data_IF_131128484643
#
_entry.id   IF_131128484643
#
_cell.length_a   1.000
_cell.length_b   1.000
_cell.length_c   1.000
_cell.angle_alpha   90.00
_cell.angle_beta   90.00
_cell.angle_gamma   90.00
#
_symmetry.space_group_name_H-M   'P 1'
#
loop_
_entity.id
_entity.type
_entity.pdbx_description
1 polymer ?
#
# COMPACT_ATOMS: atom_id res chain seq x y z
N UNK A 1 3.46 8.32 5.16
CA UNK A 1 2.40 8.53 4.18
C UNK A 1 2.28 8.73 3.08
N UNK A 2 1.70 7.85 1.86
CA UNK A 2 1.40 7.34 0.44
C UNK A 2 0.20 8.08 0.26
N UNK A 3 -0.07 9.10 -0.36
CA UNK A 3 -1.64 9.11 -1.14
C UNK A 3 -1.10 8.64 -2.99
N UNK A 4 -1.97 7.76 -2.91
CA UNK A 4 -2.17 6.96 -4.46
C UNK A 4 -3.11 7.31 -5.03
N UNK A 5 -3.01 6.67 -6.25
CA UNK A 5 -4.49 6.76 -7.07
C UNK A 5 -4.86 5.22 -7.05
N UNK A 6 -6.02 4.54 -6.99
CA UNK A 6 -6.23 3.10 -6.74
C UNK A 6 -5.98 2.32 -7.76
N UNK A 7 -5.92 2.53 -9.11
CA UNK A 7 -5.57 1.59 -9.96
C UNK A 7 -4.15 2.67 -10.51
N UNK A 8 -3.08 1.48 -10.72
CA UNK A 8 -1.90 1.85 -11.56
C UNK A 8 -0.76 1.93 -10.19
N UNK A 9 -0.81 3.45 -9.31
CA UNK A 9 0.17 4.03 -8.68
C UNK A 9 0.41 3.29 -7.58
N UNK A 10 -1.10 2.59 -6.93
CA UNK A 10 -1.09 2.00 -6.19
C UNK A 10 0.10 0.36 -6.07
N UNK A 11 -0.61 0.02 -7.15
CA UNK A 11 -0.04 -1.27 -7.63
C UNK A 11 1.48 -1.36 -7.69
N UNK A 12 2.17 -0.26 -8.66
CA UNK A 12 3.40 0.18 -8.30
C UNK A 12 3.76 0.41 -7.54
N UNK A 13 3.39 1.00 -6.39
CA UNK A 13 4.27 1.57 -5.40
C UNK A 13 3.95 -0.28 -4.19
N UNK A 14 3.47 -1.21 -4.43
CA UNK A 14 3.07 -2.04 -3.53
C UNK A 14 4.45 -3.43 -4.63
N UNK A 15 4.78 -3.03 -5.51
CA UNK A 15 5.33 -4.15 -6.73
C UNK A 15 6.91 -3.53 -5.77
N UNK A 16 7.23 -2.31 -6.14
CA UNK A 16 8.27 -1.64 -5.60
C UNK A 16 8.73 -2.04 -4.03
N UNK A 17 7.89 -2.18 -3.45
CA UNK A 17 7.67 -2.07 -1.65
C UNK A 17 8.06 -3.93 -1.44
N UNK A 18 7.38 -4.42 -2.33
CA UNK A 18 7.84 -6.11 -2.33
C UNK A 18 9.41 -6.26 -2.42
N UNK A 19 9.92 -5.83 -3.87
CA UNK A 19 11.24 -5.68 -4.49
C UNK A 19 11.96 -5.41 -3.47
N UNK A 20 11.88 -4.39 -2.67
CA UNK A 20 12.45 -3.63 -1.73
C UNK A 20 12.69 -4.86 -0.42
N UNK A 21 11.18 -5.40 0.13
CA UNK A 21 11.68 -6.33 0.95
C UNK A 21 12.10 -7.36 0.80
N UNK A 22 12.17 -7.99 0.13
CA UNK A 22 12.91 -8.80 -0.45
C UNK A 22 14.27 -8.94 -0.81
N UNK A 23 14.25 -8.02 -0.89
CA UNK A 23 15.94 -7.52 -1.24
C UNK A 23 16.38 -6.91 0.65
N UNK A 24 15.35 -6.95 1.64
CA UNK A 24 15.76 -6.53 2.63
C UNK A 24 16.37 -4.96 3.07
N UNK A 25 15.65 -4.14 2.34
CA UNK A 25 16.26 -2.44 1.87
C UNK A 25 14.99 -1.79 2.68
N UNK A 26 14.03 -2.69 3.28
CA UNK A 26 13.01 -1.63 4.23
C UNK A 26 12.82 -2.50 5.53
N UNK A 27 13.07 -1.94 6.99
CA UNK A 27 12.83 -2.39 8.06
C UNK A 27 11.29 -2.94 8.16
N UNK A 28 10.99 -3.97 8.98
CA UNK A 28 9.57 -4.69 9.36
C UNK A 28 8.69 -4.16 10.39
N UNK A 29 8.14 -3.00 9.30
CA UNK A 29 7.00 -2.47 9.93
C UNK A 29 6.00 -2.29 9.22
N UNK A 30 4.67 -2.12 9.74
CA UNK A 30 3.15 -2.26 9.30
C UNK A 30 3.28 -1.48 7.82
N UNK A 31 2.65 -2.11 6.49
CA UNK A 31 2.25 -1.72 6.08
C UNK A 31 0.67 -1.73 5.12
N UNK A 32 -0.15 -0.59 5.26
CA UNK A 32 -1.10 -0.71 4.99
C UNK A 32 -1.37 -0.19 4.02
N UNK A 33 -2.28 -0.66 3.46
CA UNK A 33 -3.36 -0.36 2.00
C UNK A 33 -4.40 -0.07 2.34
N UNK A 34 -5.09 1.03 2.54
CA UNK A 34 -5.83 2.06 3.17
C UNK A 34 -7.31 2.23 1.77
N UNK A 35 -7.66 1.56 0.67
CA UNK A 35 -8.00 2.09 0.06
C UNK A 35 -9.30 1.09 -0.16
N UNK A 36 -10.48 0.53 -0.11
CA UNK A 36 -11.18 -0.73 -0.94
C UNK A 36 -11.51 -0.43 -2.40
N UNK A 37 -11.45 0.44 -3.18
CA UNK A 37 -10.98 0.84 -4.26
C UNK A 37 -9.64 0.16 -5.06
N UNK A 38 -8.59 0.30 -4.00
CA UNK A 38 -7.26 -0.22 -4.41
C UNK A 38 -7.18 -1.78 -4.11
N UNK A 39 -7.49 -1.82 -3.01
CA UNK A 39 -7.79 -3.51 -3.02
C UNK A 39 -8.38 -4.23 -3.79
N UNK A 40 -9.28 -3.18 -4.30
CA UNK A 40 -10.19 -4.53 -5.76
C UNK A 40 -9.51 -4.50 -6.38
N UNK A 41 -9.04 -3.33 -6.95
CA UNK A 41 -8.07 -3.35 -8.20
C UNK A 41 -7.34 -3.95 -7.95
N UNK A 42 -6.23 -3.87 -6.73
CA UNK A 42 -5.51 -5.18 -6.78
C UNK A 42 -5.94 -6.56 -7.03
N UNK A 43 -6.64 -6.91 -6.94
CA UNK A 43 -7.37 -8.71 -6.95
C UNK A 43 -7.77 -8.10 -8.71
N UNK A 44 -8.19 -7.64 -9.16
CA UNK A 44 -8.35 -7.45 -10.63
C UNK A 44 -6.60 -7.72 -11.35
N UNK A 45 -5.63 -6.91 -10.76
CA UNK A 45 -4.43 -7.05 -11.43
C UNK A 45 -3.86 -8.49 -11.16
N UNK A 46 -3.98 -9.10 -9.93
CA UNK A 46 -3.56 -10.54 -9.50
C UNK A 46 -4.39 -11.64 -10.23
N UNK A 47 -5.40 -11.19 -10.66
CA UNK A 47 -6.30 -12.41 -11.51
C UNK A 47 -5.60 -12.35 -13.46
N UNK A 48 -5.51 -11.42 -13.54
CA UNK A 48 -4.52 -10.99 -14.66
C UNK A 48 -3.55 -10.37 -15.38
N UNK A 49 -2.81 -11.83 -14.59
CA UNK A 49 -1.10 -12.08 -14.69
C UNK A 49 -0.67 -11.86 -16.24
N UNK A 50 -1.66 -12.69 -17.25
CA UNK A 50 -1.00 -12.64 -18.68
C UNK A 50 -0.66 -10.84 -19.34
N UNK A 51 -0.94 -10.04 -18.73
CA UNK A 51 -0.77 -8.90 -18.95
C UNK A 51 0.60 -8.50 -18.41
N UNK A 52 0.87 -8.77 -17.16
CA UNK A 52 2.64 -8.15 -16.90
C UNK A 52 3.73 -8.13 -17.84
N UNK A 53 4.36 -6.85 -17.20
CA UNK A 53 5.47 -6.82 -17.78
C UNK A 53 6.57 -8.02 -17.81
N UNK A 54 7.88 -8.66 -18.41
CA UNK A 54 8.68 -9.90 -18.16
C UNK A 54 9.24 -9.61 -16.52
N UNK A 55 9.36 -8.43 -16.45
CA UNK A 55 9.85 -8.33 -14.99
C UNK A 55 8.65 -9.17 -13.99
N UNK A 56 7.58 -8.37 -13.57
CA UNK A 56 6.39 -9.09 -12.39
C UNK A 56 6.00 -10.39 -13.01
N UNK A 57 6.26 -10.80 -14.18
CA UNK A 57 6.35 -12.44 -14.77
C UNK A 57 7.00 -13.44 -14.32
N UNK A 58 8.58 -13.07 -14.21
CA UNK A 58 9.62 -13.55 -13.61
C UNK A 58 9.23 -13.72 -12.10
N UNK A 59 8.94 -13.20 -11.49
CA UNK A 59 8.41 -12.65 -9.54
C UNK A 59 7.28 -13.56 -9.69
N UNK A 60 6.12 -13.87 -10.88
CA UNK A 60 4.93 -15.17 -10.38
C UNK A 60 5.53 -16.38 -10.97
N UNK A 61 6.99 -16.68 -11.89
CA UNK A 61 6.86 -17.97 -12.34
C UNK A 61 7.79 -18.87 -11.61
N UNK A 62 8.38 -17.67 -9.95
CA UNK A 62 9.48 -18.26 -9.15
C UNK A 62 8.62 -18.63 -8.21
N UNK A 63 7.36 -17.97 -8.54
CA UNK A 63 5.51 -18.62 -7.06
C UNK A 63 5.56 -17.87 -5.74
N UNK A 64 6.03 -16.47 -6.86
CA UNK A 64 5.62 -15.42 -5.90
C UNK A 64 4.42 -14.64 -6.21
N UNK A 65 3.96 -13.77 -5.16
CA UNK A 65 3.25 -12.56 -5.54
C UNK A 65 3.76 -11.71 -5.95
N UNK A 66 3.45 -10.89 -6.93
CA UNK A 66 4.14 -9.20 -6.58
C UNK A 66 3.97 -8.06 -6.01
N UNK A 67 2.31 -8.28 -5.39
CA UNK A 67 1.72 -7.63 -4.80
C UNK A 67 1.76 -7.99 -3.14
N UNK A 68 2.43 -9.24 -2.64
CA UNK A 68 2.40 -9.22 -1.21
C UNK A 68 3.28 -9.33 -0.55
N UNK A 69 3.45 -9.23 1.05
CA UNK A 69 4.25 -9.09 2.03
C UNK A 69 3.71 -9.65 2.97
N UNK A 70 4.34 -10.06 3.87
CA UNK A 70 3.90 -10.31 5.32
C UNK A 70 3.23 -9.61 6.15
N UNK A 71 3.67 -8.53 6.03
CA UNK A 71 3.63 -7.25 6.75
C UNK A 71 2.49 -5.93 6.21
N UNK A 72 1.82 -6.59 5.04
CA UNK A 72 1.00 -5.81 4.21
C UNK A 72 -0.37 -6.05 4.73
N UNK A 73 -1.28 -5.55 5.02
CA UNK A 73 -2.51 -5.21 5.77
C UNK A 73 -3.30 -4.34 4.96
N UNK A 74 -4.38 -5.47 4.32
CA UNK A 74 -5.49 -4.52 3.84
C UNK A 74 -6.81 -4.06 4.74
N UNK A 75 -6.83 -3.05 4.37
CA UNK A 75 -7.70 -2.62 5.42
C UNK A 75 -9.33 -1.93 4.61
N UNK A 76 -10.15 -3.03 4.47
CA UNK A 76 -11.49 -2.64 3.52
C UNK A 76 -12.61 -1.81 4.55
N UNK A 77 -12.33 -1.75 5.80
CA UNK A 77 -13.86 -1.13 6.22
C UNK A 77 -13.52 0.42 6.89
N UNK A 78 -14.24 1.07 7.17
CA UNK A 78 -14.04 2.40 7.62
C UNK A 78 -13.33 2.18 9.04
N UNK A 79 -14.22 1.02 9.80
CA UNK A 79 -13.16 0.68 11.28
C UNK A 79 -11.92 0.41 11.31
N UNK A 80 -11.14 -0.51 10.28
CA UNK A 80 -10.14 -0.91 10.30
C UNK A 80 -9.25 0.42 9.99
N UNK A 81 -9.80 1.50 9.03
CA UNK A 81 -9.24 2.27 8.32
C UNK A 81 -8.88 4.01 9.77
N UNK A 82 -10.09 3.54 10.75
CA UNK A 82 -9.93 4.75 11.75
C UNK A 82 -8.86 4.21 12.80
N UNK A 83 -8.67 2.99 13.23
CA UNK A 83 -7.73 2.28 13.57
C UNK A 83 -6.34 2.25 14.00
N UNK A 84 -6.20 2.27 12.43
CA UNK A 84 -4.72 2.50 12.16
C UNK A 84 -3.98 3.72 12.86
N UNK A 85 -4.67 4.77 13.00
CA UNK A 85 -4.54 6.24 13.28
C UNK A 85 -3.99 6.06 15.25
N UNK A 86 -4.72 5.01 15.39
CA UNK A 86 -4.38 4.34 17.13
C UNK A 86 -3.09 3.68 16.91
N UNK A 87 -2.45 3.03 16.30
CA UNK A 87 -1.43 2.56 16.30
C UNK A 87 -0.20 3.02 16.34
N UNK A 88 0.99 2.63 17.69
CA UNK A 88 1.90 3.20 18.33
C UNK A 88 2.78 2.76 17.35
N UNK A 89 4.07 3.59 17.42
CA UNK A 89 5.34 2.71 16.37
C UNK A 89 5.21 3.27 14.95
N UNK A 90 6.14 2.95 14.08
CA UNK A 90 6.40 3.41 12.48
C UNK A 90 5.39 2.75 11.60
N UNK A 91 4.79 3.15 10.67
CA UNK A 91 4.16 2.40 9.93
C UNK A 91 4.14 3.07 8.64
N UNK A 92 3.90 2.19 7.54
CA UNK A 92 3.58 2.75 6.04
C UNK A 92 2.34 2.21 5.87
N UNK A 93 1.49 3.45 5.68
CA UNK A 93 -0.28 3.97 4.72
C UNK A 93 0.02 4.76 3.45
N UNK A 94 -0.16 3.71 2.84
CA UNK A 94 -1.04 4.08 1.20
C UNK A 94 -2.17 3.88 1.23
N UNK A 95 -2.80 5.66 0.51
CA UNK A 95 -4.53 5.74 0.88
C UNK A 95 -4.56 6.56 -0.12
N UNK A 96 -6.34 6.27 -0.38
CA UNK A 96 -6.84 7.41 -1.31
C UNK A 96 -7.23 8.53 -1.03
N UNK A 97 -7.15 9.18 -1.59
CA UNK A 97 -6.79 9.48 -2.93
C UNK A 97 -5.64 10.44 -3.13
N UNK A 98 -4.80 9.89 -4.15
CA UNK A 98 -3.55 10.42 -4.76
C UNK A 98 -3.23 12.10 -4.47
N UNK A 99 -4.26 12.81 -4.65
CA UNK A 99 -3.86 13.95 -4.63
C UNK A 99 -4.19 15.07 -3.50
N UNK A 100 -4.89 14.23 -2.68
CA UNK A 100 -5.15 14.89 -1.18
C UNK A 100 -6.71 15.65 -1.24
N UNK A 101 -7.20 15.45 -2.26
CA UNK A 101 -8.54 16.06 -2.09
C UNK A 101 -9.70 15.47 -1.58
N UNK A 102 -9.77 13.87 -1.77
CA UNK A 102 -11.16 13.54 -1.15
C UNK A 102 -10.18 11.84 -0.07
N UNK A 103 -11.27 11.06 -0.03
CA UNK A 103 -10.63 9.95 0.65
C UNK A 103 -10.12 10.15 2.02
N UNK A 104 -9.56 8.67 2.33
CA UNK A 104 -8.89 8.28 3.50
C UNK A 104 -7.57 8.70 3.99
N UNK A 105 -6.98 8.93 2.70
CA UNK A 105 -5.69 9.74 3.37
C UNK A 105 -5.96 11.34 4.03
N UNK A 106 -7.04 11.68 3.60
CA UNK A 106 -6.90 13.35 4.22
C UNK A 106 -7.45 13.00 6.20
N UNK A 107 -8.24 12.01 6.11
CA UNK A 107 -8.20 11.42 7.72
C UNK A 107 -7.01 11.04 8.40
N UNK A 108 -5.84 10.23 7.94
CA UNK A 108 -4.80 10.19 8.08
C UNK A 108 -3.83 11.12 7.70
N UNK A 109 -3.63 11.98 7.36
CA UNK A 109 -3.01 13.83 7.15
C UNK A 109 -3.45 14.35 8.59
N UNK A 110 -4.71 14.22 8.95
CA UNK A 110 -5.09 15.16 9.88
C UNK A 110 -4.46 14.74 11.19
N UNK A 111 -4.39 13.70 11.15
CA UNK A 111 -4.26 12.93 12.45
C UNK A 111 -2.59 12.49 12.82
N UNK A 112 -1.53 12.87 11.19
CA UNK A 112 -0.35 12.27 11.65
C UNK A 112 0.30 13.04 11.31
N UNK A 113 -0.23 14.28 10.59
CA UNK A 113 0.66 15.42 9.44
C UNK A 113 1.53 16.30 10.32
N UNK A 114 0.87 16.19 11.53
CA UNK A 114 1.64 17.06 12.74
C UNK A 114 2.97 16.39 13.27
N UNK A 115 2.82 15.21 13.39
CA UNK A 115 3.66 14.05 14.41
C UNK A 115 4.81 14.24 14.15
N UNK A 116 5.92 14.67 15.17
CA UNK A 116 7.51 14.45 14.45
C UNK A 116 7.61 13.22 14.09
N UNK A 117 8.44 13.42 12.93
CA UNK A 117 8.92 11.96 12.50
C UNK A 117 7.63 11.58 11.17
N UNK A 118 6.57 12.11 10.90
CA UNK A 118 5.71 12.04 10.06
C UNK A 118 6.71 12.29 8.27
N UNK A 119 6.47 11.46 7.78
CA UNK A 119 6.97 12.20 6.27
C UNK A 119 5.68 11.25 5.05
N UNK A 120 5.29 12.76 4.28
CA UNK A 120 4.74 12.58 3.04
C UNK A 120 5.07 12.43 1.54
N UNK A 121 5.11 11.72 1.13
CA UNK A 121 5.73 11.04 -0.54
C UNK A 121 4.68 11.24 -1.36
#
# INVERSE_FOLDING_TARGET
>A
MIPAFAVERTQEILYILGEFQRNGMIPDIPIYLDSPLAIKATEIFRKNKKYYDKEAQAIVDEGFDPFDMPNLKFTPTTKESIAINENQGSAIVIAGNGMCTAGRIKHHLKHNLWRPGASLV
#
